data_IF_030099071907
#
_entry.id   IF_030099071907
#
_cell.length_a   1.000
_cell.length_b   1.000
_cell.length_c   1.000
_cell.angle_alpha   90.00
_cell.angle_beta   90.00
_cell.angle_gamma   90.00
#
_symmetry.space_group_name_H-M   'P 1'
#
loop_
_entity.id
_entity.type
_entity.pdbx_description
1 polymer ?
#
# COMPACT_ATOMS: atom_id res chain seq x y z
N UNK A 1 -28.71 0.48 9.86
CA UNK A 1 -28.41 1.03 8.43
C UNK A 1 -26.69 1.11 8.17
N UNK A 2 -26.06 0.43 8.31
CA UNK A 2 -25.29 0.09 7.53
C UNK A 2 -24.77 0.91 6.14
N UNK A 3 -23.27 2.08 6.03
CA UNK A 3 -23.44 2.38 5.36
C UNK A 3 -22.94 1.40 4.16
N UNK A 4 -23.70 1.13 3.01
CA UNK A 4 -23.14 0.49 2.00
C UNK A 4 -21.93 1.59 1.32
N UNK A 5 -20.70 1.04 1.41
CA UNK A 5 -18.95 1.35 0.80
C UNK A 5 -19.25 1.42 -0.95
N UNK A 6 -19.01 2.74 -1.06
CA UNK A 6 -18.83 3.16 -2.54
C UNK A 6 -17.12 3.19 -2.90
N UNK A 7 -17.18 2.61 -3.93
CA UNK A 7 -15.41 2.08 -4.45
C UNK A 7 -15.22 3.85 -4.67
N UNK A 8 -16.19 5.02 -4.78
CA UNK A 8 -16.27 6.07 -5.37
C UNK A 8 -16.38 6.94 -4.33
N UNK A 9 -16.37 6.82 -3.02
CA UNK A 9 -16.26 7.50 -2.05
C UNK A 9 -14.94 8.42 -1.50
N UNK A 10 -14.88 9.53 -1.83
CA UNK A 10 -13.85 10.22 -1.39
C UNK A 10 -13.15 10.54 0.18
N UNK A 11 -12.28 10.25 0.52
CA UNK A 11 -11.77 10.37 2.24
C UNK A 11 -10.90 11.91 1.39
N UNK A 12 -10.93 12.93 2.64
CA UNK A 12 -9.58 13.50 2.25
C UNK A 12 -8.52 13.17 2.82
N UNK A 13 -7.10 13.49 2.56
CA UNK A 13 -5.64 13.14 3.13
C UNK A 13 -5.11 14.29 3.94
N UNK A 14 -5.63 13.83 5.46
CA UNK A 14 -4.96 14.89 6.01
C UNK A 14 -5.52 16.30 5.59
N UNK A 15 -4.86 17.40 5.81
CA UNK A 15 -4.62 19.02 5.74
C UNK A 15 -4.22 18.84 4.18
N UNK A 16 -3.73 18.42 3.81
CA UNK A 16 -2.97 18.26 1.65
C UNK A 16 -4.10 18.94 0.93
N UNK A 17 -5.10 18.88 1.31
CA UNK A 17 -6.34 19.37 0.13
C UNK A 17 -6.52 18.26 -1.17
N UNK A 18 -5.80 16.69 -0.97
CA UNK A 18 -6.11 15.87 -1.43
C UNK A 18 -6.84 15.21 -1.30
N UNK A 19 -7.72 14.30 -2.19
CA UNK A 19 -8.73 13.15 -1.50
C UNK A 19 -8.47 11.99 -2.55
N UNK A 20 -8.34 11.18 -2.00
CA UNK A 20 -8.71 9.54 -2.55
C UNK A 20 -9.60 8.61 -2.47
N UNK A 21 -10.06 7.77 -3.44
CA UNK A 21 -10.71 6.60 -3.08
C UNK A 21 -10.53 5.47 -1.83
N UNK A 22 -11.74 5.68 -1.09
CA UNK A 22 -11.42 4.17 -0.12
C UNK A 22 -10.64 2.98 -0.14
N UNK A 23 -10.72 2.98 -1.47
CA UNK A 23 -9.80 1.79 -2.20
C UNK A 23 -8.75 2.91 -3.30
N UNK A 24 -7.42 1.68 -3.61
CA UNK A 24 -6.76 2.72 -3.95
C UNK A 24 -5.87 1.26 -4.57
N UNK A 25 -5.22 1.36 -5.87
CA UNK A 25 -4.55 0.18 -6.15
C UNK A 25 -3.22 0.50 -6.16
N UNK A 26 -1.96 -1.00 -6.09
CA UNK A 26 -0.57 -0.72 -5.69
C UNK A 26 -0.12 -1.50 -7.08
N UNK A 27 0.88 -1.08 -7.26
CA UNK A 27 1.80 -1.57 -8.46
C UNK A 27 3.37 -2.45 -7.95
N UNK A 28 3.23 -3.04 -6.66
CA UNK A 28 4.55 -3.69 -6.95
C UNK A 28 4.96 -4.59 -7.15
N UNK A 29 3.83 -5.58 -7.98
CA UNK A 29 3.44 -6.84 -8.66
C UNK A 29 3.64 -6.22 -10.12
N UNK A 30 3.38 -5.22 -10.63
CA UNK A 30 4.01 -4.83 -11.68
C UNK A 30 5.21 -4.16 -11.91
N UNK A 31 5.90 -4.13 -10.74
CA UNK A 31 7.88 -4.74 -11.09
C UNK A 31 8.08 -5.85 -11.23
N UNK A 32 7.29 -6.76 -11.81
CA UNK A 32 8.11 -8.01 -12.10
C UNK A 32 8.91 -8.20 -11.32
N UNK A 33 8.73 -8.93 -10.20
CA UNK A 33 9.34 -9.56 -9.19
C UNK A 33 9.15 -10.53 -9.28
N UNK A 34 9.19 -11.90 -9.48
CA UNK A 34 9.00 -13.43 -9.74
C UNK A 34 9.22 -13.94 -8.04
N UNK A 35 10.46 -13.62 -7.63
CA UNK A 35 10.99 -14.33 -6.43
C UNK A 35 9.58 -13.68 -5.16
N UNK A 36 9.53 -12.28 -5.20
CA UNK A 36 8.95 -11.96 -4.08
C UNK A 36 7.31 -12.31 -4.33
N UNK A 37 6.66 -12.37 -5.26
CA UNK A 37 5.31 -12.35 -5.61
C UNK A 37 5.15 -14.20 -6.47
N UNK A 38 6.38 -14.73 -6.68
CA UNK A 38 5.32 -16.20 -7.46
C UNK A 38 5.38 -16.46 -8.36
N UNK A 39 5.37 -15.08 -9.25
CA UNK A 39 4.53 -15.10 -10.50
C UNK A 39 5.89 -13.82 -11.13
N UNK A 40 5.90 -13.54 -12.66
CA UNK A 40 5.81 -12.82 -13.64
C UNK A 40 4.62 -12.03 -13.99
N UNK A 41 5.01 -10.83 -14.45
CA UNK A 41 3.99 -9.25 -15.30
C UNK A 41 4.42 -9.35 -16.37
N UNK A 42 4.14 -9.42 -17.84
CA UNK A 42 4.85 -9.02 -18.83
C UNK A 42 4.23 -7.49 -18.85
N UNK A 43 4.83 -6.77 -19.80
CA UNK A 43 5.06 -5.69 -20.30
C UNK A 43 3.27 -5.54 -20.72
N UNK A 44 2.87 -6.29 -21.37
CA UNK A 44 1.49 -6.10 -22.02
C UNK A 44 0.42 -6.45 -21.32
N UNK A 45 0.58 -7.19 -20.20
CA UNK A 45 -0.45 -7.22 -18.81
C UNK A 45 -0.41 -6.42 -18.06
N UNK A 46 0.95 -5.37 -17.76
CA UNK A 46 0.97 -4.17 -16.77
C UNK A 46 0.39 -3.12 -17.71
N UNK A 47 0.30 -2.57 -18.91
CA UNK A 47 -0.01 -1.81 -19.79
C UNK A 47 -1.39 -2.43 -19.95
N UNK A 48 -2.22 -3.24 -20.51
CA UNK A 48 -3.18 -3.22 -19.87
C UNK A 48 -4.35 -3.14 -18.34
N UNK A 49 -3.40 -3.89 -17.18
CA UNK A 49 -4.02 -3.84 -16.14
C UNK A 49 -3.82 -1.73 -15.52
N UNK A 50 -3.34 -1.08 -16.32
CA UNK A 50 -2.81 0.53 -15.66
C UNK A 50 -3.95 0.67 -16.66
N UNK A 51 -4.11 0.84 -18.09
CA UNK A 51 -5.57 1.02 -18.91
C UNK A 51 -7.09 0.86 -18.11
N UNK A 52 -6.78 -0.37 -17.61
CA UNK A 52 -7.81 -0.64 -16.64
C UNK A 52 -7.56 0.15 -15.07
N UNK A 53 -6.84 0.41 -14.66
CA UNK A 53 -6.70 1.25 -13.50
C UNK A 53 -7.21 2.42 -14.00
N UNK A 54 -6.87 3.51 -14.87
CA UNK A 54 -6.79 4.52 -15.12
C UNK A 54 -8.36 5.32 -16.17
N UNK A 55 -8.96 3.80 -16.12
CA UNK A 55 -10.79 4.08 -17.01
C UNK A 55 -11.29 3.94 -15.47
N UNK A 56 -11.18 3.43 -14.37
CA UNK A 56 -11.57 2.50 -13.05
C UNK A 56 -12.11 4.13 -12.31
N UNK A 57 -13.11 3.90 -11.67
CA UNK A 57 -13.35 5.58 -11.17
C UNK A 57 -12.43 5.18 -9.60
N UNK A 58 -11.87 4.72 -9.65
CA UNK A 58 -10.31 4.56 -8.37
C UNK A 58 -9.02 5.86 -8.67
N UNK A 59 -9.46 6.46 -7.78
CA UNK A 59 -7.88 8.18 -8.68
C UNK A 59 -7.42 7.90 -7.71
N UNK A 60 -6.77 6.52 -6.95
CA UNK A 60 -5.30 6.50 -6.46
C UNK A 60 -4.37 5.38 -6.96
N UNK A 61 -3.12 5.46 -6.94
CA UNK A 61 -2.29 4.62 -7.42
C UNK A 61 -0.82 4.85 -6.53
N UNK A 62 -0.21 3.93 -6.02
CA UNK A 62 0.24 3.60 -5.20
C UNK A 62 1.08 2.99 -6.25
N UNK A 63 2.81 3.33 -6.30
CA UNK A 63 3.92 2.91 -6.65
C UNK A 63 5.89 3.18 -5.77
N UNK A 64 6.40 2.66 -6.48
CA UNK A 64 7.91 3.11 -5.73
C UNK A 64 9.04 3.50 -6.69
N UNK A 65 10.01 3.53 -6.82
CA UNK A 65 11.09 3.41 -7.48
C UNK A 65 11.50 2.08 -6.97
N UNK A 66 11.50 1.30 -5.87
CA UNK A 66 11.76 -0.23 -5.39
C UNK A 66 11.06 -0.99 -5.95
N UNK A 67 9.63 -0.76 -6.68
CA UNK A 67 9.48 -1.93 -7.23
C UNK A 67 9.98 -2.23 -8.66
N UNK A 68 10.79 -3.55 -8.22
CA UNK A 68 11.21 -3.54 -9.64
C UNK A 68 12.53 -3.10 -10.19
N UNK A 69 13.17 -2.47 -9.35
CA UNK A 69 14.57 -1.95 -9.40
C UNK A 69 13.97 -0.91 -10.94
N UNK A 70 13.22 0.08 -10.76
CA UNK A 70 11.99 1.12 -11.77
C UNK A 70 11.14 0.70 -12.68
N UNK A 71 11.15 -0.80 -12.32
CA UNK A 71 10.18 -1.33 -13.71
C UNK A 71 8.97 -0.88 -13.37
N UNK A 72 8.43 -0.53 -12.17
CA UNK A 72 6.54 -0.09 -12.20
C UNK A 72 6.71 1.40 -12.69
N UNK A 73 7.69 2.02 -12.21
CA UNK A 73 7.32 3.75 -12.53
C UNK A 73 7.82 3.32 -14.22
N UNK A 74 8.76 2.54 -14.18
CA UNK A 74 8.56 2.77 -16.38
C UNK A 74 7.26 2.37 -16.78
N UNK A 75 6.49 1.36 -16.63
CA UNK A 75 5.33 0.96 -17.05
C UNK A 75 4.51 1.91 -16.79
N UNK A 76 4.31 2.31 -15.33
CA UNK A 76 2.87 3.64 -15.60
C UNK A 76 3.23 4.99 -16.31
N UNK A 77 4.85 5.33 -16.28
CA UNK A 77 5.17 6.35 -16.96
C UNK A 77 4.46 6.46 -18.76
N UNK A 78 4.97 4.63 -19.23
CA UNK A 78 4.23 4.14 -20.44
C UNK A 78 2.88 4.70 -20.59
N UNK A 79 1.80 4.00 -19.11
CA UNK A 79 0.63 4.29 -19.24
C UNK A 79 -0.01 5.80 -19.72
N UNK A 80 0.77 6.46 -18.52
CA UNK A 80 0.55 8.28 -18.21
C UNK A 80 0.48 9.14 -20.28
N UNK A 81 1.85 8.28 -20.43
CA UNK A 81 2.06 9.26 -21.45
C UNK A 81 0.88 8.41 -22.28
N UNK A 82 0.19 7.35 -22.82
CA UNK A 82 -0.05 6.21 -23.63
C UNK A 82 -1.78 7.26 -23.46
N UNK A 83 -2.36 7.64 -21.87
CA UNK A 83 -2.98 7.90 -21.89
C UNK A 83 -3.74 9.91 -21.55
N UNK A 84 -2.45 10.08 -22.46
CA UNK A 84 -2.51 11.73 -22.66
C UNK A 84 -2.19 12.79 -21.17
N UNK A 85 -1.82 11.72 -20.22
CA UNK A 85 -1.59 12.39 -18.73
C UNK A 85 -2.05 11.69 -17.74
N UNK A 86 -2.13 12.06 -16.52
CA UNK A 86 -3.14 11.12 -15.89
C UNK A 86 -4.02 11.88 -15.91
N UNK A 87 -5.48 10.90 -15.27
CA UNK A 87 -6.93 11.17 -15.06
C UNK A 87 -6.94 12.52 -14.45
N UNK A 88 -7.62 13.48 -14.40
CA UNK A 88 -8.16 14.22 -13.06
C UNK A 88 -8.39 13.71 -12.07
N UNK A 89 -7.41 14.52 -11.09
CA UNK A 89 -7.64 14.49 -9.54
C UNK A 89 -7.54 12.93 -9.08
N UNK A 90 -6.56 12.68 -10.36
CA UNK A 90 -5.55 11.66 -9.79
C UNK A 90 -4.62 11.72 -8.95
N UNK A 91 -4.38 10.82 -7.86
CA UNK A 91 -3.19 11.18 -7.08
C UNK A 91 -2.31 9.41 -7.11
N UNK A 92 -1.38 9.94 -7.80
CA UNK A 92 -0.13 8.86 -7.95
C UNK A 92 0.34 9.03 -6.71
N UNK A 93 0.50 8.29 -5.62
CA UNK A 93 2.01 8.30 -4.40
C UNK A 93 3.11 6.94 -5.45
N UNK A 94 4.14 7.88 -4.96
CA UNK A 94 5.53 7.03 -5.29
C UNK A 94 6.34 7.63 -4.30
N UNK A 95 7.27 6.92 -3.88
CA UNK A 95 8.23 6.79 -2.52
C UNK A 95 9.72 7.24 -3.18
N UNK A 96 10.34 8.10 -1.78
CA UNK A 96 11.44 8.22 -2.25
C UNK A 96 12.55 7.14 -2.30
N UNK A 97 13.29 6.75 -2.15
CA UNK A 97 14.41 5.29 -1.79
C UNK A 97 15.72 5.48 -1.61
N UNK A 98 16.42 4.68 -1.04
CA UNK A 98 17.91 4.48 -0.63
C UNK A 98 18.47 4.40 -1.82
N UNK A 99 19.54 4.86 -1.49
CA UNK A 99 20.75 3.48 -2.64
C UNK A 99 20.11 1.98 -2.46
N UNK A 100 20.18 1.70 -3.56
CA UNK A 100 20.30 -0.48 -3.48
C UNK A 100 21.33 -0.74 -3.00
N UNK A 101 22.97 -0.41 -3.21
CA UNK A 101 23.59 -1.18 -3.49
C UNK A 101 24.51 -0.66 -1.97
N UNK A 102 24.69 0.73 -1.40
CA UNK A 102 24.84 1.19 -0.29
C UNK A 102 24.01 1.14 0.80
N UNK A 103 22.57 0.75 0.51
CA UNK A 103 21.53 1.66 1.74
C UNK A 103 21.93 2.77 1.92
N UNK A 104 22.40 3.51 1.50
CA UNK A 104 22.70 5.09 1.93
C UNK A 104 21.59 5.65 1.81
N UNK A 105 20.99 6.68 2.63
CA UNK A 105 19.66 7.49 2.17
C UNK A 105 19.66 8.84 3.35
N UNK A 106 20.61 9.64 2.68
CA UNK A 106 21.13 10.90 2.83
C UNK A 106 19.97 12.36 2.11
N UNK A 107 19.79 13.16 2.60
CA UNK A 107 19.61 14.33 1.51
C UNK A 107 19.79 14.39 -0.05
N UNK A 108 20.24 14.28 -0.23
CA UNK A 108 21.01 14.22 -1.92
C UNK A 108 20.81 12.61 -2.00
N UNK A 109 20.57 11.84 -1.85
CA UNK A 109 19.85 10.45 -2.50
C UNK A 109 18.12 10.81 -2.57
N UNK A 110 18.24 11.31 -1.39
CA UNK A 110 16.43 11.65 -1.94
C UNK A 110 16.19 12.55 -2.73
N UNK A 111 16.80 13.77 -3.01
CA UNK A 111 16.79 14.73 -3.79
C UNK A 111 16.70 13.90 -5.22
N UNK A 112 17.63 13.15 -5.40
CA UNK A 112 17.51 12.41 -6.50
C UNK A 112 17.12 10.98 -6.70
N UNK A 113 16.72 10.47 -5.63
CA UNK A 113 15.39 9.46 -6.03
C UNK A 113 13.90 10.40 -6.41
N UNK A 114 13.62 11.59 -6.17
CA UNK A 114 12.66 11.86 -6.30
C UNK A 114 12.66 12.58 -8.13
N UNK A 115 14.06 12.79 -8.38
CA UNK A 115 14.08 13.28 -9.43
C UNK A 115 14.49 12.29 -10.74
N UNK A 116 14.87 10.67 -10.49
CA UNK A 116 14.40 9.73 -11.12
C UNK A 116 13.28 9.10 -11.44
N UNK A 117 12.01 9.74 -10.42
CA UNK A 117 10.85 9.49 -10.19
C UNK A 117 10.00 10.17 -11.49
N UNK A 118 10.19 11.21 -11.29
CA UNK A 118 9.99 12.56 -12.40
C UNK A 118 10.53 12.31 -13.72
N UNK A 119 11.41 12.24 -13.95
CA UNK A 119 11.78 11.43 -15.46
C UNK A 119 11.10 10.12 -15.83
N UNK A 120 11.54 9.22 -15.21
CA UNK A 120 10.85 7.99 -15.41
C UNK A 120 9.15 8.11 -15.55
N UNK A 121 8.32 8.65 -14.60
CA UNK A 121 6.95 9.13 -14.95
C UNK A 121 6.81 9.76 -16.06
N UNK A 122 7.14 10.64 -16.80
CA UNK A 122 7.36 11.74 -17.68
C UNK A 122 6.39 13.19 -16.68
N UNK A 123 6.67 13.42 -15.29
CA UNK A 123 5.53 14.35 -15.07
C UNK A 123 6.85 15.04 -14.12
N UNK A 124 5.95 16.03 -13.91
CA UNK A 124 6.70 18.06 -13.56
C UNK A 124 6.64 17.70 -11.42
N UNK A 125 5.38 17.37 -11.31
CA UNK A 125 4.67 16.92 -9.77
C UNK A 125 4.83 15.63 -9.23
N UNK A 126 4.39 15.43 -8.36
CA UNK A 126 4.17 13.86 -7.12
C UNK A 126 2.96 14.60 -6.52
N UNK A 127 1.92 14.05 -6.71
CA UNK A 127 0.49 14.35 -6.15
C UNK A 127 0.60 14.23 -4.63
N UNK A 128 1.33 12.88 -4.35
CA UNK A 128 1.75 12.33 -2.99
C UNK A 128 3.31 11.57 -2.96
N UNK A 129 4.07 12.28 -2.43
CA UNK A 129 5.85 11.19 -1.93
C UNK A 129 5.31 10.79 -0.73
N UNK A 130 6.32 9.54 -0.66
CA UNK A 130 6.48 8.98 0.67
C UNK A 130 8.09 8.74 0.90
N UNK A 131 8.16 8.87 2.06
CA UNK A 131 9.58 8.42 2.89
C UNK A 131 9.52 6.76 2.57
N UNK A 132 10.29 6.44 2.07
CA UNK A 132 10.36 4.41 2.53
C UNK A 132 11.26 3.98 2.79
N UNK A 133 10.67 2.96 3.42
CA UNK A 133 11.45 2.38 3.93
C UNK A 133 12.27 2.58 5.26
N UNK A 134 12.37 3.67 5.86
CA UNK A 134 13.58 4.03 6.60
C UNK A 134 14.50 3.33 7.69
N UNK A 135 13.82 2.32 7.92
CA UNK A 135 14.62 0.89 8.72
C UNK A 135 15.40 -0.14 7.75
N UNK A 136 15.53 0.40 6.54
CA UNK A 136 16.92 -0.22 5.46
C UNK A 136 17.99 0.69 5.29
N UNK A 137 17.84 1.96 5.58
CA UNK A 137 19.15 3.12 5.50
C UNK A 137 20.13 2.93 6.28
N UNK A 138 21.17 2.45 5.68
CA UNK A 138 22.78 2.32 6.67
C UNK A 138 22.84 2.46 7.83
N UNK A 139 22.02 4.14 7.91
CA UNK A 139 22.17 4.72 9.06
C UNK A 139 20.99 5.51 9.35
N UNK A 140 20.18 5.38 10.58
CA UNK A 140 19.22 6.25 10.67
C UNK A 140 19.29 7.46 11.11
N UNK A 141 20.25 8.10 11.64
CA UNK A 141 21.09 9.46 11.46
C UNK A 141 20.99 10.40 10.27
N UNK A 142 21.08 10.06 9.05
CA UNK A 142 21.43 10.17 7.67
C UNK A 142 19.79 10.34 7.38
N UNK A 143 18.48 9.78 7.92
CA UNK A 143 17.70 10.12 7.59
C UNK A 143 17.04 11.35 8.30
N UNK A 144 17.47 11.22 9.64
CA UNK A 144 16.44 12.03 11.07
C UNK A 144 17.64 12.89 11.32
N UNK A 145 18.89 13.30 10.81
CA UNK A 145 19.86 15.01 10.87
C UNK A 145 19.05 15.80 10.57
N UNK A 146 19.29 16.97 11.14
CA UNK A 146 19.18 18.72 11.07
C UNK A 146 19.72 18.71 9.32
N UNK A 147 19.16 18.77 8.22
CA UNK A 147 19.12 18.68 6.75
C UNK A 147 19.50 17.10 6.09
N UNK A 148 18.77 15.97 6.57
CA UNK A 148 18.98 14.80 6.54
C UNK A 148 17.80 14.35 5.14
N UNK A 149 17.56 13.20 5.29
CA UNK A 149 16.36 12.73 4.06
C UNK A 149 15.03 13.10 4.47
N UNK A 150 14.86 12.99 5.78
CA UNK A 150 13.30 13.51 5.81
C UNK A 150 13.20 15.12 5.83
N UNK A 151 13.84 16.07 6.22
CA UNK A 151 14.18 17.46 6.36
C UNK A 151 13.79 17.70 4.61
N UNK A 152 14.96 17.05 3.74
CA UNK A 152 14.77 16.99 2.19
C UNK A 152 13.76 16.69 1.73
N UNK A 153 12.46 15.73 2.31
CA UNK A 153 11.54 15.51 1.54
C UNK A 153 10.16 16.53 2.22
N UNK A 154 10.43 17.13 3.43
CA UNK A 154 9.83 18.40 3.51
C UNK A 154 9.87 19.82 2.80
N UNK A 155 11.63 19.97 2.52
CA UNK A 155 11.83 20.80 1.41
C UNK A 155 10.87 20.87 -0.08
N UNK A 156 11.43 19.29 -0.21
CA UNK A 156 10.92 19.19 -1.56
C UNK A 156 9.19 19.52 -1.59
N UNK A 157 8.53 19.29 -0.92
CA UNK A 157 7.03 20.03 -0.87
C UNK A 157 6.83 21.38 -0.34
N UNK A 158 7.73 22.06 0.27
CA UNK A 158 8.04 23.60 -0.03
C UNK A 158 7.94 24.40 -1.24
N UNK A 159 8.77 23.47 -1.78
CA UNK A 159 9.65 23.75 -3.51
C UNK A 159 8.26 23.76 -4.25
N UNK A 160 7.23 22.77 -3.95
CA UNK A 160 6.04 22.48 -4.78
C UNK A 160 6.68 21.52 -5.66
N UNK A 161 7.44 20.68 -5.38
CA UNK A 161 7.52 19.54 -6.01
C UNK A 161 6.61 18.14 -5.87
N UNK A 162 6.05 18.16 -4.70
CA UNK A 162 5.04 17.54 -4.42
C UNK A 162 3.85 18.21 -3.45
N UNK A 163 2.71 17.65 -3.49
CA UNK A 163 1.45 18.31 -2.90
C UNK A 163 1.51 17.93 -1.46
N UNK A 164 1.78 16.33 -0.83
CA UNK A 164 1.39 16.36 0.34
C UNK A 164 2.29 14.74 0.01
N UNK A 165 3.29 14.87 1.21
CA UNK A 165 4.44 13.73 1.85
C UNK A 165 3.53 12.54 3.22
N UNK A 166 4.55 11.63 2.91
CA UNK A 166 3.71 10.48 3.62
C UNK A 166 5.27 9.71 4.12
N UNK A 167 4.93 8.59 4.95
CA UNK A 167 5.50 7.79 5.37
C UNK A 167 5.04 6.58 5.50
N UNK A 168 6.16 6.00 4.38
CA UNK A 168 6.21 4.28 3.90
C UNK A 168 6.48 3.08 4.44
N UNK A 169 6.66 2.51 5.35
CA UNK A 169 7.28 1.30 6.41
C UNK A 169 7.12 0.06 6.47
N UNK A 170 7.46 -0.90 6.98
CA UNK A 170 7.17 -2.09 7.42
C UNK A 170 7.10 -1.87 9.30
N UNK A 171 8.30 -1.10 9.97
CA UNK A 171 8.23 -1.27 10.95
C UNK A 171 7.58 -0.28 11.69
N UNK A 172 6.51 -0.38 12.48
CA UNK A 172 5.49 0.03 13.40
C UNK A 172 6.06 1.10 14.82
N UNK A 173 7.68 0.34 15.06
CA UNK A 173 7.73 1.77 16.03
C UNK A 173 8.50 2.34 15.26
N UNK A 174 9.59 2.30 14.41
CA UNK A 174 10.02 3.17 13.86
C UNK A 174 9.08 4.23 13.25
N UNK A 175 8.31 4.00 12.92
CA UNK A 175 6.75 4.73 12.41
C UNK A 175 6.11 5.47 13.68
N UNK A 176 5.89 4.86 14.53
CA UNK A 176 5.57 5.57 16.16
C UNK A 176 6.29 6.82 16.21
N UNK A 177 7.65 6.77 16.22
CA UNK A 177 8.93 7.82 16.66
C UNK A 177 8.76 8.90 15.95
N UNK A 178 8.79 8.46 14.35
CA UNK A 178 8.92 9.69 13.56
C UNK A 178 7.67 10.59 13.05
N UNK A 179 6.27 9.65 13.48
CA UNK A 179 5.34 10.56 13.29
C UNK A 179 4.77 11.43 14.50
N UNK A 180 6.13 11.46 16.05
CA UNK A 180 5.94 12.26 17.06
C UNK A 180 6.79 13.84 16.42
N UNK A 181 7.62 13.83 15.65
CA UNK A 181 8.50 15.01 15.27
C UNK A 181 8.31 15.51 14.17
N UNK A 182 7.71 14.57 12.77
CA UNK A 182 7.72 15.39 11.57
C UNK A 182 5.79 15.27 11.24
N UNK A 183 5.35 16.23 10.65
CA UNK A 183 4.48 16.34 10.44
C UNK A 183 3.91 15.60 8.72
N UNK A 184 3.82 14.43 8.94
CA UNK A 184 3.69 13.51 7.95
C UNK A 184 1.97 14.11 7.35
N UNK A 185 1.36 13.99 6.04
CA UNK A 185 0.05 14.05 5.96
C UNK A 185 -0.40 12.68 5.91
N UNK A 186 0.36 11.95 5.39
CA UNK A 186 0.18 10.57 5.35
C UNK A 186 1.15 9.11 5.76
N UNK A 187 0.35 8.46 5.98
CA UNK A 187 1.38 6.97 6.63
C UNK A 187 0.55 5.66 5.96
N UNK A 188 1.92 5.01 5.52
CA UNK A 188 1.37 3.65 4.83
C UNK A 188 2.09 2.67 5.69
N UNK A 189 1.58 1.43 6.06
CA UNK A 189 1.91 0.10 6.67
C UNK A 189 1.23 -0.74 5.29
N UNK A 190 1.85 -1.73 6.09
CA UNK A 190 1.72 -3.33 4.83
C UNK A 190 1.32 -4.66 5.63
N UNK A 191 0.63 -4.94 5.40
CA UNK A 191 0.42 -6.98 5.42
C UNK A 191 0.24 -6.80 7.19
N UNK A 192 0.19 -5.82 7.84
CA UNK A 192 0.26 -5.62 9.42
C UNK A 192 -1.28 -5.11 9.68
N UNK A 193 -2.06 -4.79 9.19
CA UNK A 193 -3.62 -4.39 9.39
C UNK A 193 -4.72 -5.93 8.13
N UNK A 194 -4.96 -6.80 8.94
CA UNK A 194 -5.83 -7.48 7.80
C UNK A 194 -6.94 -8.37 8.72
N UNK A 195 -7.55 -8.96 8.60
CA UNK A 195 -8.26 -9.80 8.97
C UNK A 195 -7.92 -10.80 10.53
N UNK A 196 -6.69 -11.22 9.39
CA UNK A 196 -6.24 -12.24 10.76
C UNK A 196 -5.02 -11.93 11.12
N UNK A 197 -4.37 -10.59 11.30
CA UNK A 197 -3.42 -9.98 12.04
C UNK A 197 -3.94 -8.21 12.04
N UNK A 198 -3.50 -7.42 13.44
CA UNK A 198 -4.14 -6.32 14.09
C UNK A 198 -2.84 -5.89 14.27
N UNK A 199 -1.62 -5.94 14.00
CA UNK A 199 -0.34 -5.40 14.48
C UNK A 199 -0.18 -3.96 14.32
N UNK A 200 -0.69 -3.11 13.36
CA UNK A 200 -0.79 -1.97 13.04
C UNK A 200 -1.92 -1.29 13.59
N UNK A 201 -2.61 -1.99 14.70
CA UNK A 201 -4.01 -1.07 15.18
C UNK A 201 -3.23 0.05 16.02
N UNK A 202 -2.21 -0.34 17.06
CA UNK A 202 -1.90 1.13 17.55
C UNK A 202 -1.23 2.53 16.86
N UNK A 203 -0.58 2.17 16.02
CA UNK A 203 -0.42 3.16 14.75
C UNK A 203 -0.97 4.10 14.14
N UNK A 204 -2.12 3.32 13.49
CA UNK A 204 -3.40 3.58 13.25
C UNK A 204 -4.23 4.81 13.93
N UNK A 205 -4.56 4.32 15.53
CA UNK A 205 -4.74 5.20 16.46
C UNK A 205 -3.90 6.33 15.99
N UNK A 206 -2.67 6.48 16.76
CA UNK A 206 -1.97 7.07 16.90
C UNK A 206 -1.77 8.00 15.63
N UNK A 207 -1.94 7.90 14.32
CA UNK A 207 -2.35 8.67 13.28
C UNK A 207 -3.39 9.54 13.26
N UNK A 208 -4.28 8.80 13.99
CA UNK A 208 -6.45 9.53 13.66
C UNK A 208 -5.81 10.06 14.63
N UNK A 209 -5.77 10.13 16.09
CA UNK A 209 -5.18 11.08 17.49
C UNK A 209 -4.72 12.17 16.43
N UNK A 210 -3.81 12.59 15.63
CA UNK A 210 -2.63 13.77 15.10
C UNK A 210 -3.39 14.18 13.91
N UNK A 211 -4.77 13.54 13.43
CA UNK A 211 -5.08 14.00 11.62
C UNK A 211 -4.21 13.58 10.64
N UNK A 212 -3.00 12.73 11.07
CA UNK A 212 -2.47 11.65 9.84
C UNK A 212 -3.44 10.72 9.08
N UNK A 213 -3.16 10.76 8.02
CA UNK A 213 -4.60 9.84 7.12
C UNK A 213 -3.24 8.57 7.12
N UNK A 214 -4.31 7.64 6.88
CA UNK A 214 -3.17 6.38 7.40
C UNK A 214 -3.88 5.77 5.67
N UNK A 215 -2.97 4.47 5.05
CA UNK A 215 -3.16 3.98 4.07
C UNK A 215 -2.76 2.32 4.47
N UNK A 216 -3.76 1.50 4.49
CA UNK A 216 -3.36 0.40 4.98
C UNK A 216 -3.50 -0.96 3.56
N UNK A 217 -2.03 -1.08 3.16
CA UNK A 217 -1.57 -1.66 1.77
C UNK A 217 -1.70 -3.26 2.14
N UNK A 218 -1.73 -4.51 1.27
CA UNK A 218 -2.03 -5.57 1.27
C UNK A 218 -2.86 -6.23 1.99
N UNK A 219 -4.11 -5.90 2.13
CA UNK A 219 -5.44 -6.74 2.90
C UNK A 219 -5.40 -8.21 2.78
N UNK A 220 -4.97 -8.49 1.86
CA UNK A 220 -5.09 -9.93 1.52
C UNK A 220 -3.82 -10.64 1.89
N UNK A 221 -2.99 -9.99 3.13
CA UNK A 221 -2.07 -11.11 3.52
C UNK A 221 -0.97 -11.59 2.58
N UNK A 222 -0.42 -10.33 1.57
CA UNK A 222 0.51 -11.15 -0.05
C UNK A 222 -0.46 -11.70 -0.62
N UNK A 223 -1.61 -11.66 -0.50
CA UNK A 223 -2.63 -13.05 -1.82
C UNK A 223 -3.50 -13.66 -1.24
N UNK A 224 -2.68 -14.36 -0.34
CA UNK A 224 -3.95 -15.87 0.61
C UNK A 224 -5.41 -15.76 0.30
N UNK A 225 -5.35 -14.23 1.50
CA UNK A 225 -7.19 -14.43 1.74
C UNK A 225 -7.64 -13.67 0.39
N UNK A 226 -7.08 -13.52 -0.83
CA UNK A 226 -7.72 -13.16 -1.84
C UNK A 226 -7.96 -14.76 -3.21
N UNK A 227 -6.74 -15.36 -2.87
CA UNK A 227 -6.38 -17.09 -3.86
C UNK A 227 -6.80 -18.10 -2.87
N UNK A 228 -6.85 -17.68 -1.79
CA UNK A 228 -7.11 -19.18 -1.07
C UNK A 228 -5.97 -19.75 -0.52
N UNK A 229 -5.84 -20.52 0.69
CA UNK A 229 -4.79 -20.97 1.50
C UNK A 229 -4.85 -22.65 1.04
N UNK A 230 -5.24 -23.28 0.08
CA UNK A 230 -5.63 -24.28 -0.63
C UNK A 230 -4.27 -24.16 -1.81
N UNK A 231 -4.49 -23.19 -2.35
CA UNK A 231 -3.78 -22.69 -3.61
C UNK A 231 -2.74 -22.02 -3.89
N UNK A 232 -2.72 -21.06 -2.86
CA UNK A 232 -1.81 -20.36 -2.43
C UNK A 232 -0.82 -20.22 -1.31
N UNK A 233 -0.03 -21.33 -0.64
CA UNK A 233 0.73 -21.40 0.55
C UNK A 233 1.83 -20.18 0.67
N UNK A 234 1.70 -19.18 0.61
CA UNK A 234 2.35 -17.90 1.03
C UNK A 234 2.22 -16.96 2.39
N UNK A 235 2.41 -16.19 3.35
CA UNK A 235 1.52 -15.57 3.84
C UNK A 235 2.78 -14.65 3.95
N UNK A 236 2.43 -12.70 3.88
CA UNK A 236 3.16 -12.12 4.12
C UNK A 236 5.11 -12.32 3.41
N UNK A 237 4.44 -12.82 1.65
CA UNK A 237 5.82 -13.03 0.49
C UNK A 237 6.53 -14.21 1.11
N UNK A 238 6.55 -14.89 2.29
CA UNK A 238 6.99 -16.28 2.23
C UNK A 238 6.29 -17.69 2.69
N UNK A 239 6.94 -18.50 2.48
CA UNK A 239 5.97 -19.60 2.30
C UNK A 239 5.60 -19.83 3.71
N UNK A 240 4.12 -20.17 3.99
CA UNK A 240 3.67 -20.40 5.05
C UNK A 240 2.93 -22.24 5.59
N UNK A 241 3.51 -22.13 6.84
CA UNK A 241 3.20 -23.33 7.64
C UNK A 241 1.86 -23.37 7.87
N UNK A 242 0.97 -24.37 8.55
CA UNK A 242 -0.36 -24.86 8.38
C UNK A 242 -0.81 -23.99 10.08
N UNK A 243 0.41 -23.83 10.70
CA UNK A 243 -0.16 -23.21 11.98
C UNK A 243 -0.07 -21.43 11.64
N UNK A 244 0.43 -20.98 10.88
CA UNK A 244 0.01 -19.49 9.86
C UNK A 244 -1.06 -19.65 9.21
N UNK A 245 -1.32 -20.50 8.52
CA UNK A 245 -2.20 -20.78 7.68
C UNK A 245 -3.61 -21.02 8.52
N UNK A 246 -3.85 -21.62 9.59
CA UNK A 246 -4.61 -21.96 10.58
C UNK A 246 -6.17 -20.52 10.68
N UNK A 247 -6.15 -19.40 11.45
CA UNK A 247 -6.54 -18.33 11.07
C UNK A 247 -6.92 -18.10 9.72
N UNK A 248 -6.06 -18.38 8.97
CA UNK A 248 -6.33 -17.99 7.15
C UNK A 248 -7.86 -18.99 6.63
N UNK A 249 -7.53 -20.44 7.09
CA UNK A 249 -8.91 -21.16 6.86
C UNK A 249 -10.36 -21.50 7.83
N UNK A 250 -9.58 -20.59 8.80
CA UNK A 250 -10.85 -20.27 10.05
C UNK A 250 -11.67 -19.45 9.39
N UNK A 251 -11.03 -17.90 8.84
CA UNK A 251 -11.62 -16.96 8.09
C UNK A 251 -12.31 -17.35 6.83
N UNK A 252 -12.01 -18.74 5.89
CA UNK A 252 -12.33 -19.02 4.65
C UNK A 252 -13.41 -20.25 5.08
N UNK A 253 -13.18 -20.94 5.97
CA UNK A 253 -14.49 -21.41 6.35
C UNK A 253 -15.92 -20.84 7.06
N UNK A 254 -15.62 -19.68 7.34
CA UNK A 254 -16.79 -18.50 7.51
C UNK A 254 -17.13 -18.30 6.16
N UNK A 255 -16.59 -18.09 5.38
CA UNK A 255 -16.77 -16.98 4.28
C UNK A 255 -18.00 -18.35 3.46
N UNK A 256 -17.21 -19.44 3.52
CA UNK A 256 -17.45 -20.69 3.03
C UNK A 256 -19.47 -21.30 3.11
N UNK A 257 -18.84 -21.09 4.63
CA UNK A 257 -20.34 -21.38 5.07
C UNK A 257 -21.33 -20.00 4.84
N UNK A 258 -20.90 -19.35 4.57
CA UNK A 258 -22.41 -18.37 4.36
C UNK A 258 -22.35 -18.09 2.72
N UNK A 259 -21.28 -18.50 1.86
CA UNK A 259 -21.65 -17.96 0.44
C UNK A 259 -20.69 -17.04 -0.02
N UNK A 260 -19.93 -16.34 0.52
CA UNK A 260 -19.68 -14.76 0.17
C UNK A 260 -18.13 -14.90 0.04
N UNK A 261 -17.42 -14.07 -0.74
CA UNK A 261 -16.19 -14.25 -0.96
C UNK A 261 -14.99 -13.63 -0.07
N UNK A 262 -14.16 -14.68 0.35
CA UNK A 262 -12.96 -14.45 1.28
C UNK A 262 -12.14 -12.95 1.10
N UNK A 263 -12.33 -12.64 -0.33
CA UNK A 263 -11.36 -11.15 -0.66
C UNK A 263 -12.29 -10.13 -0.07
N UNK A 264 -13.48 -10.16 -0.52
CA UNK A 264 -14.53 -9.03 -0.20
C UNK A 264 -14.60 -9.05 1.06
N UNK A 265 -14.67 -10.33 1.82
CA UNK A 265 -14.64 -10.01 3.39
C UNK A 265 -12.75 -9.48 3.90
N UNK A 266 -11.75 -9.88 3.42
CA UNK A 266 -10.18 -9.24 3.38
C UNK A 266 -10.49 -7.51 3.21
N UNK A 267 -11.26 -7.32 2.40
CA UNK A 267 -11.03 -6.04 2.00
C UNK A 267 -12.01 -5.20 2.89
N UNK A 268 -13.07 -5.31 3.01
CA UNK A 268 -14.18 -4.61 3.89
C UNK A 268 -13.64 -4.77 4.73
N UNK A 269 -12.90 -5.29 5.70
CA UNK A 269 -12.20 -5.66 6.95
C UNK A 269 -11.84 -4.22 6.78
N UNK A 270 -10.62 -4.09 5.77
CA UNK A 270 -10.23 -2.88 6.20
C UNK A 270 -10.68 -1.68 6.17
N UNK A 271 -11.49 -1.76 5.29
CA UNK A 271 -12.66 -0.37 4.92
C UNK A 271 -13.45 -0.15 6.11
N UNK A 272 -13.77 -1.17 7.05
CA UNK A 272 -14.47 -0.73 8.05
C UNK A 272 -13.87 0.16 9.30
N UNK A 273 -12.79 0.29 9.09
CA UNK A 273 -12.10 1.27 10.24
C UNK A 273 -12.15 2.35 9.52
N UNK A 274 -12.53 3.77 10.09
CA UNK A 274 -12.91 4.89 10.16
C UNK A 274 -11.69 5.46 10.07
N UNK A 275 -10.79 5.04 10.63
CA UNK A 275 -9.14 5.54 10.75
C UNK A 275 -8.49 5.46 9.33
N UNK A 276 -8.45 4.58 8.18
CA UNK A 276 -8.00 3.95 7.26
C UNK A 276 -8.37 5.12 6.04
N UNK A 277 -7.70 6.31 5.41
CA UNK A 277 -8.55 7.09 4.61
C UNK A 277 -8.47 6.20 3.24
N UNK A 278 -7.75 5.03 2.93
CA UNK A 278 -7.81 4.07 1.73
C UNK A 278 -6.83 2.79 2.27
N UNK A 279 -7.51 1.41 1.35
CA UNK A 279 -6.72 0.52 1.53
C UNK A 279 -6.30 -0.21 0.16
N UNK A 280 -4.73 -0.08 0.08
CA UNK A 280 -4.22 -0.64 -1.03
C UNK A 280 -4.37 -1.68 -1.55
N UNK A 281 -5.01 -1.85 -2.68
CA UNK A 281 -4.68 -3.26 -2.89
C UNK A 281 -4.15 -3.79 -4.40
N UNK A 282 -3.24 -4.87 -4.29
CA UNK A 282 -2.09 -4.76 -5.43
C UNK A 282 -3.14 -5.33 -6.68
N UNK A 283 -2.95 -5.03 -7.93
CA UNK A 283 -3.06 -5.49 -8.89
C UNK A 283 -2.28 -5.58 -9.98
N UNK A 284 -2.54 -6.89 -11.00
CA UNK A 284 -1.55 -7.60 -11.65
C UNK A 284 -2.25 -7.53 -13.17
N UNK A 285 -3.37 -7.88 -13.31
CA UNK A 285 -4.43 -8.09 -14.12
C UNK A 285 -5.67 -7.82 -14.66
N UNK A 286 -6.35 -6.75 -15.23
CA UNK A 286 -7.50 -6.02 -15.43
C UNK A 286 -8.57 -7.10 -15.04
N UNK A 287 -8.18 -8.02 -14.80
CA UNK A 287 -9.89 -8.52 -14.23
C UNK A 287 -9.86 -8.18 -12.30
N UNK A 288 -8.52 -8.11 -11.88
CA UNK A 288 -8.32 -7.70 -10.74
C UNK A 288 -8.93 -6.59 -10.25
N UNK A 289 -8.99 -5.34 -11.32
CA UNK A 289 -9.16 -4.19 -11.09
C UNK A 289 -10.63 -4.16 -10.83
N UNK A 290 -11.22 -5.04 -11.94
CA UNK A 290 -12.88 -5.04 -11.81
C UNK A 290 -13.56 -5.86 -10.32
N UNK A 291 -12.39 -6.63 -10.14
CA UNK A 291 -12.83 -8.04 -9.09
C UNK A 291 -12.83 -7.00 -7.81
N UNK A 292 -11.54 -6.37 -7.50
CA UNK A 292 -11.46 -5.34 -6.26
C UNK A 292 -12.67 -4.29 -5.96
N UNK A 293 -13.39 -3.97 -7.30
CA UNK A 293 -14.50 -2.93 -7.31
C UNK A 293 -15.43 -3.63 -6.57
N UNK A 294 -15.92 -4.68 -7.52
CA UNK A 294 -16.74 -6.03 -7.06
C UNK A 294 -16.81 -6.17 -5.49
N UNK A 295 -15.62 -6.44 -4.73
CA UNK A 295 -15.57 -6.63 -3.57
C UNK A 295 -15.72 -5.45 -2.46
N UNK A 296 -15.27 -4.32 -3.41
CA UNK A 296 -15.48 -3.12 -2.28
C UNK A 296 -16.92 -2.86 -1.48
N UNK A 297 -17.71 -3.14 -2.58
CA UNK A 297 -19.31 -3.24 -2.91
C UNK A 297 -19.78 -4.83 -2.06
N UNK A 298 -19.16 -5.40 -2.42
CA UNK A 298 -20.33 -6.85 -2.21
C UNK A 298 -20.77 -7.17 -0.88
N UNK A 299 -22.26 -7.47 -0.86
CA UNK A 299 -23.01 -7.66 0.04
C UNK A 299 -22.50 -8.45 1.10
N UNK A 300 -22.21 -8.12 2.31
CA UNK A 300 -21.67 -9.20 3.82
C UNK A 300 -22.79 -9.21 4.67
N UNK A 301 -23.55 -10.10 5.10
CA UNK A 301 -24.47 -10.14 5.93
C UNK A 301 -23.72 -9.75 7.15
N UNK A 302 -24.54 -9.32 8.25
CA UNK A 302 -24.22 -8.68 9.42
C UNK A 302 -23.98 -10.11 10.27
N UNK A 303 -24.38 -11.34 10.12
CA UNK A 303 -24.34 -13.45 10.62
C UNK A 303 -22.21 -13.08 10.10
N UNK A 304 -22.37 -12.93 8.93
CA UNK A 304 -20.61 -13.08 8.95
C UNK A 304 -19.96 -12.50 9.40
N UNK A 305 -19.86 -11.25 9.41
CA UNK A 305 -19.32 -10.37 10.59
C UNK A 305 -19.23 -10.74 12.47
N UNK A 306 -20.38 -10.89 12.58
CA UNK A 306 -20.65 -11.45 13.91
C UNK A 306 -19.56 -12.98 14.47
N UNK A 307 -19.63 -13.94 13.47
CA UNK A 307 -19.18 -14.85 13.52
C UNK A 307 -17.40 -15.29 12.94
N UNK A 308 -17.21 -13.97 12.25
CA UNK A 308 -15.68 -13.46 12.04
C UNK A 308 -15.17 -12.68 13.41
N UNK A 309 -16.01 -12.04 14.50
CA UNK A 309 -15.46 -11.60 15.33
C UNK A 309 -14.78 -12.63 16.48
N UNK A 310 -15.12 -13.93 16.40
CA UNK A 310 -14.39 -15.16 17.24
C UNK A 310 -13.32 -15.73 16.63
N UNK A 311 -13.05 -15.14 15.40
CA UNK A 311 -11.86 -16.00 14.69
C UNK A 311 -10.45 -15.27 15.46
N UNK A 312 -9.62 -15.99 15.51
CA UNK A 312 -8.45 -15.77 16.08
C UNK A 312 -7.61 -14.50 15.23
N UNK A 313 -7.12 -13.46 15.75
CA UNK A 313 -5.78 -12.89 14.99
C UNK A 313 -4.66 -12.93 15.54
N UNK A 314 -3.91 -12.28 15.24
CA UNK A 314 -2.70 -12.45 15.66
C UNK A 314 -2.16 -10.62 15.90
N UNK A 315 -1.30 -10.26 17.03
CA UNK A 315 -0.92 -8.75 16.91
C UNK A 315 0.57 -8.82 16.96
N UNK A 316 1.37 -10.11 16.56
CA UNK A 316 2.96 -9.51 16.29
C UNK A 316 3.16 -9.56 15.12
N UNK A 317 4.18 -8.26 15.23
CA UNK A 317 4.88 -8.39 13.18
C UNK A 317 5.30 -9.33 12.70
N UNK A 318 4.21 -9.78 11.31
CA UNK A 318 4.13 -10.68 10.64
C UNK A 318 5.43 -10.73 10.24
N UNK A 319 6.22 -9.83 10.05
CA UNK A 319 7.69 -9.53 9.20
C UNK A 319 8.72 -9.68 10.28
N UNK A 320 8.58 -9.61 11.33
CA UNK A 320 9.51 -9.79 12.50
C UNK A 320 10.51 -10.56 11.75
N UNK A 321 10.50 -12.36 11.51
CA UNK A 321 11.50 -12.64 11.37
C UNK A 321 11.77 -13.06 9.79
N UNK A 322 11.58 -11.69 9.09
CA UNK A 322 11.89 -11.97 7.56
C UNK A 322 13.10 -11.30 7.22
N UNK A 323 13.91 -12.18 6.35
CA UNK A 323 15.43 -11.45 5.84
C UNK A 323 15.10 -10.68 4.70
N UNK A 324 15.16 -9.49 4.70
CA UNK A 324 15.13 -8.87 3.34
C UNK A 324 16.67 -9.07 2.64
N UNK A 325 16.20 -10.08 1.60
CA UNK A 325 17.74 -9.69 0.85
C UNK A 325 17.73 -8.42 0.16
N UNK A 326 18.26 -8.11 -0.05
CA UNK A 326 18.60 -7.33 -1.03
C UNK A 326 18.47 -7.59 -2.57
N UNK A 327 17.49 -7.01 -3.31
CA UNK A 327 17.46 -7.57 -4.42
C UNK A 327 17.91 -6.58 -5.42
#
# INVERSE_FOLDING_TARGET
MEMAFSANDRVALGKSGLKVTRVSFGTAGLGNMPETFGFAVSDKEAEETLAAVFASPINCLDTSRNYGMGEAERRIGRAIRANGGLPKDFVLATKLDRDFQTNKFDASRARRSLEESLETLGIDHIPLLHFHDPEYASSLDDVTCKGGALDELFKMKSEGLCQAVGLGAGRTDIMMDLIKEYPFDVVLTHNRYTIVNRHAGPLIDACAARGIAVFNAAPYASGVLAQGSATYKRYVYQEATDEVLAPVRAVEAVCAKHGVPTGAVALQFSMRNKNLASTICGVTKPEFVKQTIEWASYPIPDAVWNELASVAFSTDDPEATRTYVLG
#
